data_IF_626678131606
#
_entry.id   IF_626678131606
#
_cell.length_a   1.000
_cell.length_b   1.000
_cell.length_c   1.000
_cell.angle_alpha   90.00
_cell.angle_beta   90.00
_cell.angle_gamma   90.00
#
_symmetry.space_group_name_H-M   'P 1'
#
loop_
_entity.id
_entity.type
_entity.pdbx_description
1 polymer ?
#
# COMPACT_ATOMS: atom_id res chain seq x y z
N UNK A 1 -1.91 27.76 -25.88
CA UNK A 1 -1.76 28.34 -24.50
C UNK A 1 -2.11 26.79 -23.81
N UNK A 2 -1.64 26.76 -22.42
CA UNK A 2 -2.10 25.39 -22.19
C UNK A 2 -3.20 25.60 -21.60
N UNK A 3 -4.25 24.25 -21.39
CA UNK A 3 -5.33 24.29 -21.07
C UNK A 3 -5.87 24.06 -19.46
N UNK A 4 -4.13 24.18 -18.70
CA UNK A 4 -4.45 24.18 -17.36
C UNK A 4 -3.13 25.09 -17.10
N UNK A 5 -3.23 26.01 -16.04
CA UNK A 5 -2.20 26.68 -15.81
C UNK A 5 -2.07 27.36 -13.86
N UNK A 6 -0.20 26.47 -14.05
CA UNK A 6 -0.27 26.25 -12.97
C UNK A 6 1.37 27.19 -12.24
N UNK A 7 1.78 27.95 -13.69
CA UNK A 7 2.62 28.51 -13.68
C UNK A 7 2.90 29.49 -12.46
N UNK A 8 2.19 30.29 -11.58
CA UNK A 8 2.51 31.07 -10.41
C UNK A 8 2.66 29.86 -9.19
N UNK A 9 2.03 29.15 -9.30
CA UNK A 9 2.65 28.03 -8.13
C UNK A 9 3.30 27.40 -8.19
N UNK A 10 3.96 27.04 -9.39
CA UNK A 10 5.44 26.35 -9.68
C UNK A 10 6.49 27.65 -9.49
N UNK A 11 6.67 28.69 -9.50
CA UNK A 11 7.09 29.73 -9.12
C UNK A 11 7.25 29.82 -7.97
N UNK A 12 6.08 29.91 -6.92
CA UNK A 12 5.90 29.79 -5.43
C UNK A 12 7.00 28.21 -5.09
N UNK A 13 6.65 27.39 -5.48
CA UNK A 13 7.01 25.80 -5.13
C UNK A 13 8.95 26.03 -5.27
N UNK A 14 9.41 26.83 -6.48
CA UNK A 14 10.42 26.55 -7.02
C UNK A 14 11.23 28.34 -6.33
N UNK A 15 10.53 28.88 -5.25
CA UNK A 15 11.17 29.90 -4.41
C UNK A 15 11.26 29.45 -2.87
N UNK A 16 10.56 28.50 -2.91
CA UNK A 16 10.21 28.02 -1.44
C UNK A 16 11.11 26.63 -1.18
N UNK A 17 11.74 26.02 -2.36
CA UNK A 17 12.71 24.89 -1.98
C UNK A 17 13.96 25.36 -2.18
N UNK A 18 14.62 26.63 -2.13
CA UNK A 18 15.93 27.70 -2.79
C UNK A 18 15.74 28.58 -1.85
N UNK A 19 14.79 30.35 -1.76
CA UNK A 19 14.84 31.43 -1.15
C UNK A 19 13.95 31.12 -0.34
N UNK A 20 13.04 30.55 -0.22
CA UNK A 20 11.68 30.81 1.05
C UNK A 20 10.55 31.27 -0.09
N UNK A 21 9.46 31.38 0.66
CA UNK A 21 8.32 31.60 0.16
C UNK A 21 7.30 32.41 1.21
N UNK A 22 6.58 33.38 0.61
CA UNK A 22 6.10 34.15 1.89
C UNK A 22 4.75 33.31 2.52
N UNK A 23 4.15 32.22 1.32
CA UNK A 23 3.06 31.59 1.53
C UNK A 23 4.01 29.99 1.04
N UNK A 24 3.62 28.64 2.05
CA UNK A 24 4.37 27.37 1.76
C UNK A 24 3.04 26.96 1.13
N UNK A 25 3.73 26.87 0.19
CA UNK A 25 2.90 26.05 -0.97
C UNK A 25 2.25 24.51 -0.25
N UNK A 26 1.24 23.91 -1.29
CA UNK A 26 0.62 22.57 -0.64
C UNK A 26 0.28 21.82 -2.22
N UNK A 27 0.98 21.02 -1.99
CA UNK A 27 1.03 19.77 -3.27
C UNK A 27 0.56 18.71 -2.35
N UNK A 28 -0.34 17.26 -2.73
CA UNK A 28 -1.07 16.56 -2.90
C UNK A 28 -0.42 15.15 -3.46
N UNK A 29 0.04 14.61 -2.94
CA UNK A 29 0.35 13.16 -3.97
C UNK A 29 -1.17 12.44 -4.06
N UNK A 30 -2.06 12.54 -4.76
CA UNK A 30 -3.55 12.20 -4.81
C UNK A 30 -4.22 11.16 -5.55
N UNK A 31 -3.21 10.42 -6.80
CA UNK A 31 -3.61 9.97 -7.96
C UNK A 31 -4.78 8.83 -7.71
N UNK A 32 -5.25 8.10 -6.09
CA UNK A 32 -6.56 7.49 -5.98
C UNK A 32 -7.39 8.32 -6.24
N UNK A 33 -6.96 9.68 -5.22
CA UNK A 33 -8.02 10.48 -4.98
C UNK A 33 -8.72 11.06 -6.12
N UNK A 34 -8.45 11.56 -7.14
CA UNK A 34 -8.50 12.52 -8.71
C UNK A 34 -8.67 11.03 -9.73
N UNK A 35 -8.61 9.59 -9.33
CA UNK A 35 -9.59 8.62 -9.96
C UNK A 35 -10.72 8.75 -9.34
N UNK A 36 -10.60 8.65 -8.08
CA UNK A 36 -12.57 8.43 -7.68
C UNK A 36 -13.01 9.75 -8.07
N UNK A 37 -12.57 11.04 -7.86
CA UNK A 37 -13.48 12.68 -8.30
C UNK A 37 -13.61 12.54 -9.66
N UNK A 38 -12.57 12.46 -10.97
CA UNK A 38 -13.14 11.84 -12.05
C UNK A 38 -14.09 10.86 -12.30
N UNK A 39 -14.29 9.82 -11.56
CA UNK A 39 -15.30 8.70 -12.19
C UNK A 39 -14.63 7.31 -12.99
N UNK A 40 -13.47 7.69 -12.90
CA UNK A 40 -12.57 6.66 -14.05
C UNK A 40 -12.25 5.74 -13.00
N UNK A 41 -12.83 4.27 -13.95
CA UNK A 41 -12.22 3.27 -13.00
C UNK A 41 -10.47 3.25 -13.34
N UNK A 42 -10.23 2.59 -12.03
CA UNK A 42 -8.63 2.28 -11.68
C UNK A 42 -7.84 1.81 -12.87
N UNK A 43 -8.51 0.53 -13.51
CA UNK A 43 -8.32 -0.14 -14.40
C UNK A 43 -7.78 0.46 -15.82
N UNK A 44 -8.18 1.52 -16.18
CA UNK A 44 -8.87 2.57 -17.30
C UNK A 44 -7.44 3.92 -16.77
N UNK A 45 -7.79 4.59 -15.36
CA UNK A 45 -7.11 5.53 -15.11
C UNK A 45 -5.28 5.53 -14.93
N UNK A 46 -4.84 4.12 -14.76
CA UNK A 46 -3.60 3.73 -14.23
C UNK A 46 -2.68 3.26 -15.61
N UNK A 47 -3.20 2.80 -16.60
CA UNK A 47 -3.14 2.47 -18.23
C UNK A 47 -3.20 3.46 -18.96
N UNK A 48 -4.22 4.80 -19.01
CA UNK A 48 -4.64 5.72 -20.39
C UNK A 48 -3.88 7.27 -19.42
N UNK A 49 -2.22 7.52 -20.67
CA UNK A 49 -1.51 8.38 -19.94
C UNK A 49 -2.83 9.88 -19.77
N UNK A 50 -3.50 10.04 -21.10
CA UNK A 50 -4.44 10.84 -21.39
C UNK A 50 -5.47 11.80 -20.17
N UNK A 51 -6.14 10.44 -19.30
CA UNK A 51 -6.51 9.91 -18.65
C UNK A 51 -6.46 10.12 -16.95
N UNK A 52 -5.54 9.85 -17.13
CA UNK A 52 -4.62 10.51 -15.46
C UNK A 52 -4.03 11.48 -15.61
N UNK A 53 -3.32 12.46 -16.49
CA UNK A 53 -2.70 13.52 -16.47
C UNK A 53 -4.08 14.71 -16.30
N UNK A 54 -5.01 14.67 -16.99
CA UNK A 54 -5.98 15.31 -17.01
C UNK A 54 -6.84 15.09 -15.36
N UNK A 55 -7.04 14.10 -15.25
CA UNK A 55 -7.77 13.76 -13.76
C UNK A 55 -7.31 14.50 -12.75
N UNK A 56 -5.91 14.53 -12.74
CA UNK A 56 -4.88 14.82 -12.04
C UNK A 56 -5.02 16.44 -11.76
N UNK A 57 -4.95 17.14 -13.24
CA UNK A 57 -4.91 18.64 -13.28
C UNK A 57 -6.82 19.14 -12.65
N UNK A 58 -7.56 18.52 -13.24
CA UNK A 58 -8.84 18.77 -13.06
C UNK A 58 -9.16 18.60 -11.13
N UNK A 59 -8.62 17.54 -10.74
CA UNK A 59 -8.75 17.67 -9.42
C UNK A 59 -7.78 18.77 -8.79
N UNK A 60 -6.52 19.33 -9.46
CA UNK A 60 -5.99 19.71 -8.61
C UNK A 60 -6.54 21.40 -8.67
N UNK A 61 -7.28 21.65 -9.76
CA UNK A 61 -7.61 22.54 -9.89
C UNK A 61 -9.01 23.34 -8.88
N UNK A 62 -10.02 22.19 -9.28
CA UNK A 62 -10.83 22.12 -8.47
C UNK A 62 -10.93 22.45 -6.94
N UNK A 63 -10.09 21.82 -6.45
CA UNK A 63 -9.76 21.97 -5.09
C UNK A 63 -8.82 23.11 -4.58
N UNK A 64 -7.88 23.41 -5.98
CA UNK A 64 -6.85 24.72 -5.24
C UNK A 64 -5.56 24.45 -4.89
N UNK A 65 -5.35 23.26 -5.35
CA UNK A 65 -4.30 22.92 -4.94
C UNK A 65 -2.97 23.68 -5.76
N UNK A 66 -1.84 24.14 -5.09
CA UNK A 66 -0.79 24.82 -6.20
C UNK A 66 -0.59 23.90 -6.58
N UNK A 67 0.56 23.04 -6.65
CA UNK A 67 0.87 21.98 -8.15
C UNK A 67 0.15 20.71 -8.10
N UNK A 68 -0.54 20.57 -9.32
CA UNK A 68 -0.27 19.08 -9.33
C UNK A 68 0.73 17.87 -9.26
N UNK A 69 0.27 16.91 -8.49
CA UNK A 69 0.95 15.61 -8.40
C UNK A 69 0.69 14.51 -9.26
N UNK A 70 1.64 14.52 -10.59
CA UNK A 70 2.21 13.12 -11.75
C UNK A 70 2.72 12.17 -10.99
N UNK A 71 3.14 12.26 -9.88
CA UNK A 71 3.35 10.47 -9.12
C UNK A 71 2.09 9.30 -9.58
N UNK A 72 2.68 9.00 -10.24
CA UNK A 72 1.89 7.51 -11.00
C UNK A 72 1.49 6.74 -9.95
N UNK A 73 1.28 5.59 -10.02
CA UNK A 73 1.57 4.06 -9.19
C UNK A 73 3.40 3.96 -9.24
N UNK A 74 4.08 4.39 -9.45
CA UNK A 74 5.78 4.40 -9.81
C UNK A 74 6.38 3.56 -8.68
N UNK A 75 5.59 2.72 -8.43
CA UNK A 75 6.75 2.00 -7.07
C UNK A 75 6.51 0.23 -8.32
N UNK A 76 5.25 0.08 -9.21
CA UNK A 76 4.95 -0.75 -9.61
C UNK A 76 5.55 -1.16 -11.32
N UNK A 77 6.16 0.08 -11.56
CA UNK A 77 5.96 0.29 -12.93
C UNK A 77 7.41 -1.09 -13.73
N UNK A 78 8.58 -0.49 -12.77
CA UNK A 78 9.89 -1.40 -12.79
C UNK A 78 9.64 -2.54 -12.61
N UNK A 79 8.86 -3.37 -11.37
CA UNK A 79 9.00 -4.62 -11.06
C UNK A 79 7.93 -5.23 -12.40
N UNK A 80 6.85 -4.27 -12.54
CA UNK A 80 5.87 -5.31 -13.89
C UNK A 80 7.24 -4.97 -15.03
N UNK A 81 7.81 -3.91 -15.45
CA UNK A 81 9.11 -4.18 -16.58
C UNK A 81 9.74 -6.08 -16.33
N UNK A 82 10.46 -5.99 -14.97
CA UNK A 82 10.90 -6.81 -14.83
C UNK A 82 10.39 -7.88 -14.59
N UNK A 83 8.93 -8.46 -14.86
CA UNK A 83 7.96 -9.64 -14.99
C UNK A 83 7.26 -9.97 -14.18
N UNK A 84 7.37 -9.49 -12.76
CA UNK A 84 6.10 -9.35 -11.99
C UNK A 84 4.62 -9.57 -12.10
N UNK A 85 4.14 -9.92 -11.57
CA UNK A 85 2.53 -9.83 -11.69
C UNK A 85 1.80 -8.67 -11.70
N UNK A 86 1.59 -7.95 -12.21
CA UNK A 86 0.69 -6.22 -12.07
C UNK A 86 -0.68 -7.06 -12.09
N UNK A 87 -1.42 -6.60 -11.22
CA UNK A 87 -2.77 -6.23 -11.01
C UNK A 87 -3.63 -5.19 -10.95
N UNK A 88 -4.13 -4.95 -12.23
CA UNK A 88 -5.10 -3.94 -12.25
C UNK A 88 -6.83 -3.92 -11.17
N UNK A 89 -7.30 -2.90 -10.86
CA UNK A 89 -8.06 -2.51 -10.45
C UNK A 89 -9.73 -1.61 -10.56
N UNK A 90 -10.43 -1.68 -10.64
CA UNK A 90 -11.29 -0.64 -10.46
C UNK A 90 -11.65 0.55 -9.63
N UNK A 91 -11.57 0.22 -8.68
CA UNK A 91 -11.71 1.06 -7.53
C UNK A 91 -10.60 1.30 -6.53
N UNK A 92 -9.23 0.82 -6.92
CA UNK A 92 -7.90 1.37 -6.31
C UNK A 92 -6.88 1.54 -7.14
N UNK A 93 -5.84 1.47 -6.97
CA UNK A 93 -4.53 1.72 -7.65
C UNK A 93 -4.29 0.49 -7.84
N UNK A 94 -3.34 0.29 -9.38
CA UNK A 94 -3.02 -1.46 -9.30
C UNK A 94 -2.02 -1.62 -8.35
N UNK A 95 -1.46 -2.84 -8.03
CA UNK A 95 -0.32 -3.97 -7.34
C UNK A 95 0.25 -4.92 -8.17
N UNK A 96 1.44 -4.96 -7.88
CA UNK A 96 2.04 -6.44 -8.11
C UNK A 96 1.57 -7.33 -7.14
N UNK A 97 1.15 -8.52 -7.39
CA UNK A 97 1.10 -9.76 -6.84
C UNK A 97 1.96 -10.57 -6.26
N UNK A 98 2.56 -10.00 -4.91
CA UNK A 98 3.86 -10.43 -4.34
C UNK A 98 3.93 -11.92 -4.09
N UNK A 99 2.63 -12.99 -4.18
CA UNK A 99 2.54 -14.20 -3.77
C UNK A 99 3.25 -15.12 -4.28
N UNK A 100 3.98 -14.84 -5.57
CA UNK A 100 5.20 -15.94 -6.45
C UNK A 100 6.47 -14.79 -6.65
N UNK A 101 7.28 -14.30 -5.95
CA UNK A 101 8.08 -13.22 -6.06
C UNK A 101 9.12 -13.82 -7.34
N UNK A 102 9.65 -13.16 -8.28
CA UNK A 102 10.61 -13.27 -9.27
C UNK A 102 12.26 -13.88 -8.68
N UNK A 103 12.65 -13.48 -7.71
CA UNK A 103 13.83 -13.63 -7.14
C UNK A 103 13.29 -14.81 -5.36
N UNK A 104 13.37 -16.25 -5.58
CA UNK A 104 13.10 -16.69 -4.49
C UNK A 104 14.73 -17.52 -3.92
N UNK A 105 15.68 -17.54 -4.91
CA UNK A 105 17.23 -17.75 -4.68
C UNK A 105 18.15 -16.57 -5.37
N UNK A 106 19.30 -16.62 -4.85
CA UNK A 106 20.29 -16.13 -5.32
C UNK A 106 20.61 -16.07 -7.06
N UNK A 107 20.21 -17.44 -7.55
CA UNK A 107 20.34 -18.59 -9.09
C UNK A 107 19.32 -17.20 -10.04
N UNK A 108 18.60 -16.96 -9.45
CA UNK A 108 17.17 -16.03 -10.34
C UNK A 108 17.37 -15.15 -10.23
N UNK A 109 18.24 -14.10 -9.70
CA UNK A 109 18.71 -12.89 -9.85
C UNK A 109 19.59 -12.59 -11.36
N UNK A 110 20.34 -13.97 -11.97
CA UNK A 110 20.54 -13.95 -12.44
C UNK A 110 20.27 -13.87 -14.18
N UNK A 111 19.14 -13.90 -14.04
CA UNK A 111 18.40 -13.87 -15.22
C UNK A 111 17.69 -12.62 -15.61
N UNK A 112 17.74 -11.82 -14.60
CA UNK A 112 17.42 -10.26 -14.79
C UNK A 112 18.22 -9.46 -16.29
N UNK A 113 17.50 -8.57 -16.70
CA UNK A 113 17.73 -7.91 -17.92
C UNK A 113 17.25 -6.78 -17.28
N UNK A 114 18.13 -5.77 -17.20
CA UNK A 114 17.36 -4.30 -17.50
C UNK A 114 16.40 -3.55 -18.37
N UNK A 115 15.42 -3.71 -17.91
CA UNK A 115 14.52 -3.52 -18.85
C UNK A 115 14.48 -1.70 -19.67
N UNK A 116 13.98 -2.38 -20.85
CA UNK A 116 13.86 -1.48 -21.93
C UNK A 116 13.00 -0.41 -21.91
N UNK A 117 13.24 0.61 -21.50
CA UNK A 117 12.44 1.73 -21.45
C UNK A 117 11.22 2.28 -22.38
N UNK A 118 11.21 1.99 -23.82
CA UNK A 118 10.64 1.77 -25.06
C UNK A 118 10.00 1.10 -25.14
N UNK A 119 10.21 -0.39 -24.81
CA UNK A 119 8.93 -1.35 -24.98
C UNK A 119 8.51 -2.60 -23.67
N UNK A 120 9.43 -1.93 -22.22
CA UNK A 120 8.70 -3.06 -21.43
C UNK A 120 7.86 -2.43 -20.76
N UNK A 121 6.66 -3.31 -20.51
CA UNK A 121 5.52 -3.11 -19.21
C UNK A 121 5.15 -1.97 -19.72
N UNK A 122 5.21 -1.01 -18.70
CA UNK A 122 3.83 0.42 -19.17
C UNK A 122 5.23 1.30 -18.73
N UNK A 123 6.76 1.07 -19.38
CA UNK A 123 7.50 2.13 -19.25
C UNK A 123 7.42 3.00 -20.58
N UNK A 124 6.82 2.62 -21.34
CA UNK A 124 6.30 3.51 -22.68
C UNK A 124 5.24 4.24 -22.31
N UNK A 125 3.92 4.33 -21.38
CA UNK A 125 3.46 5.12 -20.90
C UNK A 125 3.53 6.39 -20.12
N UNK A 126 4.70 5.90 -19.32
CA UNK A 126 5.24 6.91 -18.35
C UNK A 126 5.97 8.01 -19.51
N UNK A 127 6.49 8.17 -20.46
CA UNK A 127 6.34 9.13 -21.30
C UNK A 127 5.61 9.93 -22.04
N UNK A 128 4.61 8.80 -22.70
CA UNK A 128 3.19 9.18 -22.89
C UNK A 128 2.53 10.60 -21.70
N UNK A 129 2.93 9.80 -20.11
CA UNK A 129 2.10 10.71 -19.12
C UNK A 129 3.21 12.33 -19.13
N UNK A 130 4.45 12.03 -19.38
CA UNK A 130 5.24 13.11 -19.58
C UNK A 130 5.16 14.25 -20.79
N UNK A 131 4.67 13.67 -21.86
CA UNK A 131 4.32 14.07 -23.06
C UNK A 131 3.01 15.23 -22.46
N UNK A 132 1.57 14.39 -22.15
CA UNK A 132 0.54 15.15 -21.95
C UNK A 132 1.18 16.42 -20.56
N UNK A 133 2.03 16.14 -19.68
CA UNK A 133 2.04 17.14 -18.92
C UNK A 133 2.64 17.93 -19.35
N UNK A 134 3.28 18.18 -20.49
CA UNK A 134 4.01 19.56 -21.52
C UNK A 134 2.47 19.79 -22.35
N UNK A 135 2.05 19.11 -23.19
CA UNK A 135 0.68 19.72 -23.76
C UNK A 135 -0.19 20.25 -22.67
N UNK A 136 -0.43 19.81 -21.87
CA UNK A 136 -2.32 20.37 -21.17
C UNK A 136 -1.36 20.76 -20.11
N UNK A 137 -0.28 21.23 -19.39
CA UNK A 137 -0.20 21.74 -18.13
C UNK A 137 1.16 22.85 -18.67
N UNK A 138 1.64 22.43 -19.64
CA UNK A 138 2.92 23.78 -20.02
C UNK A 138 4.25 23.08 -18.85
N UNK A 139 3.89 22.58 -18.53
CA UNK A 139 5.20 22.20 -16.98
C UNK A 139 6.12 21.21 -17.74
N UNK A 140 7.24 21.31 -17.23
CA UNK A 140 8.37 20.55 -16.99
C UNK A 140 8.22 19.21 -16.53
N UNK A 141 7.87 18.07 -17.12
CA UNK A 141 7.61 16.72 -16.14
C UNK A 141 9.06 16.29 -15.27
N UNK A 142 8.72 16.08 -14.05
CA UNK A 142 10.05 14.94 -13.48
C UNK A 142 10.04 13.59 -13.64
N UNK A 143 11.09 12.88 -14.04
CA UNK A 143 11.08 11.39 -14.06
C UNK A 143 10.61 10.61 -12.69
N UNK A 144 9.67 10.35 -12.42
CA UNK A 144 9.55 9.52 -11.41
C UNK A 144 9.94 8.03 -11.58
N UNK A 145 10.22 7.07 -10.87
CA UNK A 145 10.41 5.71 -10.88
C UNK A 145 10.98 5.02 -9.42
N UNK A 146 10.81 3.84 -9.20
CA UNK A 146 10.28 3.25 -8.32
C UNK A 146 12.14 2.94 -7.77
N UNK A 147 11.70 3.36 -6.02
CA UNK A 147 13.44 3.09 -5.53
C UNK A 147 13.92 1.74 -5.82
N UNK A 148 15.25 1.61 -5.70
CA UNK A 148 15.65 0.29 -5.72
C UNK A 148 15.82 -0.83 -4.82
N UNK A 149 15.27 -0.25 -2.97
CA UNK A 149 15.25 -1.24 -2.02
C UNK A 149 13.81 -1.93 -3.07
N UNK A 150 12.72 -0.52 -3.00
CA UNK A 150 11.45 -1.42 -3.25
C UNK A 150 10.86 -1.84 -4.34
N UNK A 151 11.67 -1.56 -5.31
CA UNK A 151 11.64 -2.70 -6.36
C UNK A 151 12.06 -4.17 -6.24
N UNK A 152 13.62 -4.03 -4.61
CA UNK A 152 13.78 -5.16 -4.45
C UNK A 152 12.84 -6.23 -3.95
N UNK A 153 12.07 -4.85 -2.55
CA UNK A 153 10.65 -5.91 -2.07
C UNK A 153 10.00 -6.45 -3.07
N UNK A 154 9.45 -5.74 -4.38
CA UNK A 154 8.72 -6.39 -4.93
C UNK A 154 9.25 -7.68 -5.63
N UNK A 155 10.17 -7.77 -5.88
CA UNK A 155 11.16 -9.17 -6.95
C UNK A 155 11.31 -10.51 -5.40
N UNK A 156 11.63 -9.96 -4.24
CA UNK A 156 11.90 -10.85 -3.27
C UNK A 156 10.57 -11.60 -2.32
N UNK A 157 10.01 -10.35 -1.74
CA UNK A 157 9.23 -10.83 -0.61
C UNK A 157 8.39 -12.03 -0.74
N UNK A 158 8.33 -12.78 0.08
CA UNK A 158 7.35 -13.77 0.38
C UNK A 158 7.18 -13.30 1.92
N UNK A 159 5.75 -13.62 2.35
CA UNK A 159 5.30 -12.94 3.67
C UNK A 159 6.06 -13.46 4.51
N UNK A 160 6.44 -12.55 5.57
CA UNK A 160 7.25 -13.17 6.70
C UNK A 160 6.15 -13.91 7.83
N UNK A 161 5.21 -13.20 8.48
CA UNK A 161 4.30 -12.68 9.04
C UNK A 161 4.77 -11.41 10.01
N UNK A 162 3.55 -11.18 10.41
CA UNK A 162 3.22 -10.00 11.29
C UNK A 162 4.38 -9.71 12.12
N UNK A 163 5.22 -10.40 12.94
CA UNK A 163 6.09 -10.08 13.64
C UNK A 163 7.44 -10.01 13.23
N UNK A 164 7.46 -9.88 11.50
CA UNK A 164 9.04 -9.56 11.07
C UNK A 164 9.30 -8.85 10.91
N UNK A 165 9.16 -6.96 10.80
CA UNK A 165 9.26 -6.10 10.60
C UNK A 165 10.40 -5.76 11.11
N UNK A 166 10.91 -5.17 11.65
CA UNK A 166 12.38 -4.85 12.87
C UNK A 166 13.54 -6.31 12.63
N UNK A 167 12.98 -7.43 12.28
CA UNK A 167 13.74 -8.46 12.28
C UNK A 167 14.65 -8.44 11.01
N UNK A 168 13.20 -8.31 9.61
CA UNK A 168 13.77 -8.35 8.03
C UNK A 168 14.99 -7.39 7.83
N UNK A 169 14.24 -6.06 8.98
CA UNK A 169 15.28 -4.64 8.56
C UNK A 169 16.59 -5.16 8.88
N UNK A 170 16.94 -5.84 10.25
CA UNK A 170 18.03 -6.10 10.54
C UNK A 170 18.95 -6.62 9.87
N UNK A 171 18.24 -7.85 9.39
CA UNK A 171 19.02 -8.79 8.52
C UNK A 171 19.40 -8.53 7.07
N UNK A 172 18.11 -7.46 6.26
CA UNK A 172 18.86 -7.33 5.31
C UNK A 172 19.97 -5.96 5.12
N UNK A 173 19.90 -5.06 6.42
CA UNK A 173 20.80 -4.23 6.64
C UNK A 173 22.49 -4.48 7.62
N UNK A 174 22.37 -5.58 7.69
CA UNK A 174 23.95 -6.08 8.61
C UNK A 174 23.93 -7.71 8.44
N UNK A 175 25.29 -7.80 7.48
CA UNK A 175 25.21 -8.69 7.12
C UNK A 175 26.01 -9.80 8.38
N UNK A 176 26.22 -9.57 9.51
CA UNK A 176 26.78 -10.39 10.73
C UNK A 176 25.82 -10.66 11.49
N UNK A 177 24.82 -9.45 11.75
CA UNK A 177 23.16 -9.65 12.43
C UNK A 177 22.97 -11.01 11.11
N UNK A 178 22.94 -11.21 10.23
CA UNK A 178 22.12 -12.51 9.43
C UNK A 178 23.12 -13.97 10.04
N UNK A 179 24.12 -13.87 10.18
CA UNK A 179 24.99 -15.45 10.94
C UNK A 179 24.30 -15.56 12.11
N UNK A 180 24.84 -14.21 13.20
CA UNK A 180 23.57 -14.15 14.47
C UNK A 180 22.26 -15.11 14.49
N UNK A 181 21.19 -14.33 13.36
CA UNK A 181 19.76 -14.93 13.27
C UNK A 181 20.09 -16.45 12.80
N UNK A 182 20.87 -16.77 11.93
CA UNK A 182 20.63 -18.39 11.33
C UNK A 182 21.43 -19.11 12.28
N UNK A 183 22.46 -18.64 13.17
CA UNK A 183 23.24 -19.69 14.86
C UNK A 183 21.85 -19.59 16.12
N UNK A 184 21.05 -18.49 15.72
CA UNK A 184 20.41 -18.31 17.03
C UNK A 184 18.85 -19.19 17.08
N UNK A 185 18.25 -19.44 15.46
CA UNK A 185 17.12 -20.09 15.34
C UNK A 185 17.00 -21.68 15.35
N UNK A 186 18.52 -21.61 14.95
CA UNK A 186 18.52 -23.13 15.28
C UNK A 186 18.81 -23.54 17.26
N UNK A 187 18.94 -22.72 17.90
CA UNK A 187 18.87 -22.96 19.49
C UNK A 187 17.64 -22.60 19.91
N UNK A 188 16.57 -21.96 19.08
CA UNK A 188 15.71 -21.37 19.84
C UNK A 188 14.27 -22.35 19.92
N UNK A 189 13.96 -23.00 21.40
CA UNK A 189 12.67 -23.59 21.66
C UNK A 189 11.83 -23.05 21.36
N UNK A 190 11.00 -23.06 20.38
CA UNK A 190 9.46 -22.28 20.41
C UNK A 190 8.56 -22.87 21.06
N UNK A 191 8.38 -22.18 22.27
CA UNK A 191 7.45 -22.20 23.06
C UNK A 191 5.83 -21.29 22.33
N UNK A 192 4.82 -22.24 21.80
CA UNK A 192 3.79 -21.59 21.24
C UNK A 192 2.44 -21.60 22.52
N UNK A 193 2.52 -20.45 23.33
CA UNK A 193 1.23 -20.72 24.24
C UNK A 193 -0.09 -21.08 23.58
N UNK A 194 -0.37 -20.53 22.45
CA UNK A 194 -1.04 -20.42 21.87
C UNK A 194 -1.96 -21.88 21.34
N UNK A 195 -0.85 -22.70 21.52
CA UNK A 195 -1.32 -24.04 21.45
C UNK A 195 -1.97 -24.85 22.62
N UNK A 196 -2.18 -23.78 23.45
CA UNK A 196 -2.90 -24.33 25.17
C UNK A 196 -4.25 -24.36 25.04
N UNK A 197 -4.88 -25.48 25.48
CA UNK A 197 -6.49 -25.68 25.19
C UNK A 197 -7.30 -24.73 25.90
N UNK A 198 -7.08 -23.75 26.44
CA UNK A 198 -7.68 -22.34 26.79
C UNK A 198 -7.07 -21.23 27.14
N UNK A 199 -6.62 -21.03 25.87
CA UNK A 199 -5.46 -20.05 25.01
C UNK A 199 -6.53 -19.06 24.73
N UNK A 200 -7.60 -19.89 23.65
CA UNK A 200 -8.62 -18.99 22.83
C UNK A 200 -9.68 -18.62 23.98
N UNK A 201 -10.05 -19.24 24.77
CA UNK A 201 -11.03 -19.08 25.70
C UNK A 201 -10.73 -17.58 26.64
N UNK A 202 -9.29 -17.41 27.31
CA UNK A 202 -8.56 -16.79 27.43
C UNK A 202 -8.36 -15.52 26.99
N UNK A 203 -7.91 -15.52 25.89
CA UNK A 203 -7.82 -14.86 24.97
C UNK A 203 -9.29 -13.66 24.50
N UNK A 204 -10.56 -14.96 24.18
CA UNK A 204 -11.88 -14.23 24.34
C UNK A 204 -12.00 -13.60 25.73
N UNK A 205 -11.55 -14.10 27.14
CA UNK A 205 -12.00 -13.16 28.33
C UNK A 205 -11.55 -11.79 28.34
N UNK A 206 -10.00 -12.30 27.92
CA UNK A 206 -9.45 -11.03 28.09
C UNK A 206 -9.63 -9.58 27.30
N UNK A 207 -10.02 -9.68 26.00
CA UNK A 207 -10.26 -8.90 25.15
C UNK A 207 -11.37 -8.44 25.17
N UNK A 208 -12.79 -9.00 26.21
CA UNK A 208 -14.05 -8.69 26.14
C UNK A 208 -13.71 -6.94 26.86
N UNK A 209 -14.61 -5.75 26.68
CA UNK A 209 -14.62 -4.83 27.28
C UNK A 209 -16.49 -4.88 27.79
N UNK A 210 -16.99 -4.88 29.05
CA UNK A 210 -15.90 -5.30 30.35
C UNK A 210 -15.25 -7.11 30.11
N UNK A 211 -14.14 -7.17 31.04
CA UNK A 211 -13.93 -8.46 30.63
C UNK A 211 -14.55 -9.59 30.97
N UNK A 212 -14.36 -10.88 30.42
CA UNK A 212 -15.17 -12.22 30.17
C UNK A 212 -15.42 -12.35 31.58
N UNK A 213 -14.57 -13.01 32.45
CA UNK A 213 -14.57 -13.49 33.77
C UNK A 213 -14.60 -12.53 34.47
N UNK A 214 -13.46 -11.92 34.55
CA UNK A 214 -12.71 -10.58 35.69
C UNK A 214 -13.63 -9.56 35.94
N UNK A 215 -13.64 -8.67 37.17
CA UNK A 215 -14.31 -7.34 37.73
C UNK A 215 -12.85 -6.39 37.82
N UNK A 216 -13.56 -5.57 37.43
CA UNK A 216 -12.38 -3.88 37.85
C UNK A 216 -12.81 -2.99 38.74
N UNK A 217 -12.60 -3.52 40.53
CA UNK A 217 -13.15 -2.61 41.30
C UNK A 217 -12.47 -1.94 41.49
N UNK A 218 -11.63 -1.52 40.81
CA UNK A 218 -10.80 0.07 41.38
C UNK A 218 -11.52 0.95 40.01
N UNK A 219 -11.61 0.41 38.53
CA UNK A 219 -11.82 1.16 37.91
C UNK A 219 -13.93 1.33 37.86
N UNK A 220 -14.75 0.29 38.13
CA UNK A 220 -15.68 1.03 38.60
C UNK A 220 -16.21 2.02 39.55
N UNK A 221 -15.29 2.23 40.22
CA UNK A 221 -15.48 3.33 41.30
C UNK A 221 -15.21 5.07 40.98
N UNK A 222 -14.87 5.03 39.68
CA UNK A 222 -14.26 6.24 39.13
C UNK A 222 -15.20 6.18 37.54
N UNK A 223 -15.90 5.31 37.02
CA UNK A 223 -16.28 5.41 36.05
C UNK A 223 -17.75 4.04 35.96
N UNK A 224 -19.03 4.41 35.54
CA UNK A 224 -19.83 3.20 35.19
C UNK A 224 -19.41 2.02 34.20
N UNK A 225 -19.48 1.15 34.56
CA UNK A 225 -19.02 0.22 33.51
C UNK A 225 -20.13 -0.56 32.84
N UNK A 226 -19.96 -0.87 31.52
CA UNK A 226 -21.13 -0.94 30.88
C UNK A 226 -22.01 -2.59 31.19
N UNK A 227 -22.86 -3.07 31.00
CA UNK A 227 -23.84 -4.27 31.30
C UNK A 227 -23.14 -5.43 30.18
N UNK A 228 -22.30 -6.41 31.16
CA UNK A 228 -22.19 -7.59 30.33
C UNK A 228 -23.07 -8.26 30.01
N UNK A 229 -22.72 -8.45 28.49
CA UNK A 229 -23.97 -9.01 27.88
C UNK A 229 -23.35 -10.51 28.02
N UNK A 230 -24.59 -11.25 29.06
CA UNK A 230 -24.11 -13.07 29.02
C UNK A 230 -24.41 -13.31 27.41
N UNK A 231 -23.81 -14.88 27.24
CA UNK A 231 -23.62 -15.45 26.05
C UNK A 231 -25.00 -16.19 25.51
N UNK A 232 -26.24 -15.52 25.41
CA UNK A 232 -27.39 -16.12 24.91
C UNK A 232 -27.61 -15.64 23.60
N UNK A 233 -26.82 -14.58 23.17
CA UNK A 233 -27.34 -13.89 21.72
C UNK A 233 -26.47 -15.13 20.94
N UNK A 234 -25.84 -15.51 21.31
CA UNK A 234 -24.33 -16.45 20.02
C UNK A 234 -25.00 -17.61 19.42
N UNK A 235 -26.27 -18.26 19.65
CA UNK A 235 -26.84 -19.02 19.01
C UNK A 235 -28.00 -18.51 17.66
N UNK A 236 -28.16 -17.21 17.49
CA UNK A 236 -28.91 -16.71 16.35
C UNK A 236 -27.33 -16.86 15.27
N UNK A 237 -26.78 -16.00 15.82
CA UNK A 237 -25.23 -15.80 14.66
C UNK A 237 -25.32 -16.56 14.18
N UNK A 238 -24.78 -17.71 14.86
CA UNK A 238 -24.10 -19.13 13.97
C UNK A 238 -25.00 -20.05 13.12
N UNK A 239 -26.44 -19.84 13.12
CA UNK A 239 -27.24 -20.09 12.35
C UNK A 239 -27.08 -19.66 11.26
N UNK A 240 -27.46 -18.13 11.25
CA UNK A 240 -27.14 -17.52 9.94
C UNK A 240 -25.83 -17.67 8.78
N UNK A 241 -24.58 -17.59 9.56
CA UNK A 241 -23.16 -18.15 8.76
C UNK A 241 -23.47 -19.48 8.40
N UNK A 242 -24.12 -20.42 8.79
CA UNK A 242 -24.39 -21.95 8.54
C UNK A 242 -25.18 -21.84 7.06
N UNK A 243 -26.11 -21.00 7.08
CA UNK A 243 -26.87 -20.68 6.06
C UNK A 243 -26.20 -20.00 4.33
N UNK A 244 -25.38 -18.86 5.00
CA UNK A 244 -24.72 -18.44 4.27
C UNK A 244 -23.99 -19.44 3.21
N UNK A 245 -23.09 -20.36 3.89
CA UNK A 245 -22.06 -20.92 3.75
C UNK A 245 -22.29 -22.01 3.17
N UNK A 246 -24.05 -22.39 2.94
CA UNK A 246 -24.57 -23.91 1.95
C UNK A 246 -24.68 -23.06 1.03
N UNK A 247 -25.03 -21.70 0.83
CA UNK A 247 -25.32 -20.59 -0.73
C UNK A 247 -24.21 -20.92 -1.77
N UNK A 248 -23.18 -20.68 -0.69
CA UNK A 248 -21.99 -20.32 -1.37
C UNK A 248 -20.84 -21.63 -1.83
N UNK A 249 -21.47 -23.07 -1.17
CA UNK A 249 -21.09 -24.42 -2.09
C UNK A 249 -22.12 -24.74 -3.13
N UNK A 250 -23.02 -23.90 -2.80
CA UNK A 250 -23.91 -24.82 -4.44
C UNK A 250 -23.70 -23.51 -5.56
N UNK A 251 -23.20 -22.83 -5.42
CA UNK A 251 -22.78 -21.74 -6.69
C UNK A 251 -21.39 -22.09 -7.35
N UNK A 252 -21.10 -23.10 -7.05
CA UNK A 252 -19.59 -23.35 -7.75
C UNK A 252 -19.77 -24.98 -8.47
#
# INVERSE_FOLDING_TARGET
MSEFDFSDSIARLSSAMTTGCDEVPFIAQMHEFAMCESGIPGDEFYTDAKKFVRGICETAERFGFDTPSFIWDVYNVEAQALGCRFVTFKDMAPAIENSDPLVKTEKDISRFKAPDPYSSGRMPMVFEIMQEIKDLAGMTPFPCYCAPFTLASHVTVSAAGNATGTGSRVALLNKSARMEIEDLVRRVEKIETAVEPMFQQHFIDAIAIPHGSESFPNLSRSVNLPIKKTATGEKENAKVSRRQQRKLKLAR
#
